data_IF_265702612994
#
_entry.id   IF_265702612994
#
_cell.length_a   1.000
_cell.length_b   1.000
_cell.length_c   1.000
_cell.angle_alpha   90.00
_cell.angle_beta   90.00
_cell.angle_gamma   90.00
#
_symmetry.space_group_name_H-M   'P 1'
#
loop_
_entity.id
_entity.type
_entity.pdbx_description
1 polymer ?
#
# COMPACT_ATOMS: atom_id res chain seq x y z
N UNK A 1 -8.15 -10.38 5.49
CA UNK A 1 -8.35 -12.32 4.92
C UNK A 1 -9.78 -12.63 4.96
N UNK A 2 -9.97 -12.70 6.56
CA UNK A 2 -11.27 -13.66 6.81
C UNK A 2 -12.77 -13.32 6.03
N UNK A 3 -12.63 -11.53 6.20
CA UNK A 3 -14.14 -11.31 5.49
C UNK A 3 -14.19 -11.14 4.00
N UNK A 4 -12.89 -11.04 3.35
CA UNK A 4 -12.94 -11.63 1.98
C UNK A 4 -13.11 -12.59 1.68
N UNK A 5 -12.57 -13.69 2.21
CA UNK A 5 -12.16 -15.32 2.36
C UNK A 5 -13.83 -15.83 1.87
N UNK A 6 -15.01 -15.30 2.45
CA UNK A 6 -15.93 -15.87 2.66
C UNK A 6 -16.86 -15.43 1.15
N UNK A 7 -16.44 -14.67 0.27
CA UNK A 7 -16.96 -14.65 -1.08
C UNK A 7 -15.65 -14.41 -2.26
N UNK A 8 -14.31 -14.43 -2.02
CA UNK A 8 -13.42 -14.69 -2.49
C UNK A 8 -12.15 -15.62 -2.43
N UNK A 9 -11.79 -16.15 -3.96
CA UNK A 9 -10.76 -16.76 -3.25
C UNK A 9 -9.60 -16.08 -3.20
N UNK A 10 -8.80 -16.16 -1.50
CA UNK A 10 -8.00 -15.17 -0.92
C UNK A 10 -6.95 -16.19 -0.97
N UNK A 11 -6.03 -16.29 -1.04
CA UNK A 11 -4.52 -16.61 -0.41
C UNK A 11 -3.71 -15.52 0.28
N UNK A 12 -3.09 -16.03 1.35
CA UNK A 12 -1.89 -15.29 2.29
C UNK A 12 -0.61 -15.91 2.12
N UNK A 13 0.23 -14.62 1.72
CA UNK A 13 1.30 -15.00 2.13
C UNK A 13 2.30 -14.00 3.17
N UNK A 14 2.65 -15.21 4.12
CA UNK A 14 2.71 -15.49 5.79
C UNK A 14 4.12 -15.52 5.41
N UNK A 15 5.11 -14.86 5.95
CA UNK A 15 6.17 -14.73 5.89
C UNK A 15 7.06 -14.84 7.25
N UNK A 16 6.27 -14.13 8.21
CA UNK A 16 6.73 -13.77 10.02
C UNK A 16 6.06 -14.52 10.52
N UNK A 17 5.06 -15.33 10.33
CA UNK A 17 3.44 -15.85 11.36
C UNK A 17 2.30 -15.17 11.63
N UNK A 18 3.18 -13.77 11.49
CA UNK A 18 1.68 -12.72 12.03
C UNK A 18 0.55 -12.78 11.54
N UNK A 19 -0.13 -13.32 10.58
CA UNK A 19 -1.09 -13.25 9.94
C UNK A 19 -1.71 -14.70 10.22
N UNK A 20 -1.64 -15.68 10.14
CA UNK A 20 -1.75 -17.18 10.32
C UNK A 20 -1.22 -17.91 11.84
N UNK A 21 -0.18 -17.03 12.74
CA UNK A 21 -0.13 -17.84 13.79
C UNK A 21 1.29 -18.75 13.57
N UNK A 22 2.23 -19.51 14.47
CA UNK A 22 3.06 -20.49 14.24
C UNK A 22 3.05 -21.86 14.67
N UNK A 23 1.30 -21.89 14.77
CA UNK A 23 0.73 -23.03 14.62
C UNK A 23 1.10 -24.03 13.26
N UNK A 24 0.55 -25.59 13.26
CA UNK A 24 -0.06 -26.14 11.82
C UNK A 24 -1.50 -25.94 11.63
N UNK A 25 -2.08 -25.01 12.93
CA UNK A 25 -3.69 -25.01 12.84
C UNK A 25 -3.14 -23.24 12.50
N UNK A 26 -4.19 -23.12 11.46
CA UNK A 26 -4.65 -21.74 11.08
C UNK A 26 -4.65 -20.54 12.65
N UNK A 27 -4.47 -19.54 12.61
CA UNK A 27 -5.32 -18.68 13.50
C UNK A 27 -6.85 -18.29 12.67
N UNK A 28 -7.77 -18.02 13.71
CA UNK A 28 -8.85 -17.90 13.24
C UNK A 28 -9.35 -16.66 12.50
N UNK A 29 -8.31 -15.54 12.47
CA UNK A 29 -8.48 -14.78 11.67
C UNK A 29 -8.35 -14.72 10.21
N UNK A 30 -7.68 -16.00 9.48
CA UNK A 30 -7.32 -16.28 8.34
C UNK A 30 -8.38 -17.07 7.91
N UNK A 31 -9.31 -17.31 8.19
CA UNK A 31 -10.83 -17.45 7.70
C UNK A 31 -10.57 -18.92 6.83
N UNK A 32 -11.60 -18.97 5.63
CA UNK A 32 -11.37 -19.90 4.63
C UNK A 32 -10.44 -19.52 3.62
N UNK A 33 -9.35 -18.56 3.84
CA UNK A 33 -8.36 -18.24 3.26
C UNK A 33 -7.15 -19.10 3.18
N UNK A 34 -6.84 -19.46 1.77
CA UNK A 34 -5.30 -20.47 2.08
C UNK A 34 -4.33 -19.42 2.25
N UNK A 35 -3.55 -20.10 2.98
CA UNK A 35 -1.96 -19.75 3.68
C UNK A 35 -1.15 -20.66 2.86
N UNK A 36 -0.12 -19.69 2.52
CA UNK A 36 1.20 -20.08 1.93
C UNK A 36 2.16 -19.54 2.77
N UNK A 37 2.70 -20.49 3.77
CA UNK A 37 3.85 -19.93 4.46
C UNK A 37 5.47 -19.95 4.07
N UNK A 38 6.12 -18.73 4.11
CA UNK A 38 7.22 -18.77 3.48
C UNK A 38 8.49 -19.25 4.46
N UNK A 39 9.00 -20.26 3.79
CA UNK A 39 10.02 -21.02 4.42
C UNK A 39 11.61 -19.24 4.68
N UNK A 40 11.94 -19.22 3.97
CA UNK A 40 13.01 -18.43 3.56
C UNK A 40 12.63 -16.60 3.18
N UNK A 41 12.73 -16.37 4.32
CA UNK A 41 12.30 -14.32 3.78
C UNK A 41 12.27 -14.31 2.63
N UNK A 42 13.57 -14.46 2.22
CA UNK A 42 14.30 -14.06 0.55
C UNK A 42 13.87 -14.22 -0.20
N UNK A 43 12.78 -15.41 -0.23
CA UNK A 43 12.12 -16.36 -1.04
C UNK A 43 10.94 -15.67 -1.23
N UNK A 44 10.35 -14.63 -0.43
CA UNK A 44 9.44 -14.57 -0.32
C UNK A 44 7.99 -13.82 -1.89
N UNK A 45 8.79 -13.36 -2.45
CA UNK A 45 8.63 -12.59 -3.98
C UNK A 45 8.55 -13.89 -4.92
N UNK A 46 8.85 -14.94 -4.63
CA UNK A 46 9.15 -16.05 -5.25
C UNK A 46 8.04 -16.48 -5.14
N UNK A 47 7.15 -17.13 -3.90
CA UNK A 47 5.85 -17.39 -3.52
C UNK A 47 4.71 -16.40 -3.69
N UNK A 48 5.06 -15.10 -3.50
CA UNK A 48 4.38 -14.47 -4.27
C UNK A 48 3.64 -14.47 -5.24
N UNK A 49 4.88 -14.65 -6.43
CA UNK A 49 4.39 -15.11 -7.74
C UNK A 49 3.45 -16.56 -8.06
N UNK A 50 3.91 -17.39 -7.08
CA UNK A 50 3.51 -19.03 -6.98
C UNK A 50 1.80 -18.86 -6.45
N UNK A 51 1.79 -17.87 -5.89
CA UNK A 51 0.68 -18.15 -5.03
C UNK A 51 -0.37 -17.90 -6.28
N UNK A 52 -0.22 -16.74 -7.31
CA UNK A 52 -0.77 -16.10 -8.38
C UNK A 52 -1.10 -17.47 -9.34
N UNK A 53 0.39 -17.91 -9.57
CA UNK A 53 0.58 -18.65 -11.07
C UNK A 53 -0.50 -20.31 -10.93
N UNK A 54 -0.50 -20.91 -9.59
CA UNK A 54 -0.91 -22.15 -9.13
C UNK A 54 -2.17 -22.05 -8.29
N UNK A 55 -2.49 -21.15 -7.86
CA UNK A 55 -3.72 -21.08 -7.14
C UNK A 55 -5.13 -20.27 -7.65
N UNK A 56 -4.47 -19.00 -8.64
CA UNK A 56 -5.60 -18.23 -9.12
C UNK A 56 -6.44 -17.99 -8.14
N UNK A 57 -5.64 -16.52 -7.15
CA UNK A 57 -6.65 -16.09 -6.30
C UNK A 57 -7.38 -14.80 -6.88
N UNK A 58 -8.42 -14.24 -6.22
CA UNK A 58 -8.96 -13.12 -6.42
C UNK A 58 -8.48 -11.77 -5.65
N UNK A 59 -7.75 -12.44 -4.45
CA UNK A 59 -7.34 -11.46 -3.76
C UNK A 59 -6.41 -12.07 -2.90
N UNK A 60 -5.52 -11.35 -2.94
CA UNK A 60 -3.48 -12.13 -2.28
C UNK A 60 -3.37 -11.02 -1.32
N UNK A 61 -3.09 -11.48 -0.07
CA UNK A 61 -2.70 -10.69 1.07
C UNK A 61 -1.14 -11.17 1.52
N UNK A 62 -0.16 -9.87 1.61
CA UNK A 62 1.14 -10.21 1.72
C UNK A 62 1.26 -9.39 3.17
N UNK A 63 2.10 -10.16 3.73
CA UNK A 63 3.01 -9.85 4.90
C UNK A 63 4.18 -9.45 5.03
N UNK A 64 4.41 -8.33 5.00
CA UNK A 64 5.29 -7.07 4.76
C UNK A 64 6.28 -6.87 3.68
N UNK A 65 5.76 -6.07 2.47
CA UNK A 65 6.80 -6.34 1.28
C UNK A 65 7.91 -5.12 2.22
N UNK A 66 9.24 -5.26 1.90
CA UNK A 66 10.23 -4.79 2.79
C UNK A 66 11.66 -4.35 1.56
N UNK A 67 11.27 -5.68 0.27
CA UNK A 67 12.36 -5.89 0.03
C UNK A 67 11.80 -5.07 -2.30
N UNK A 68 12.95 -5.11 -2.73
CA UNK A 68 12.78 -4.73 -4.21
C UNK A 68 12.04 -5.46 -5.24
N UNK A 69 12.25 -6.92 -4.74
CA UNK A 69 12.00 -7.82 -5.60
C UNK A 69 10.36 -8.43 -5.27
N UNK A 70 10.03 -8.02 -4.35
CA UNK A 70 8.85 -8.36 -3.60
C UNK A 70 8.13 -7.13 -3.81
N UNK A 71 8.45 -6.12 -4.02
CA UNK A 71 7.34 -4.55 -4.97
C UNK A 71 7.67 -4.95 -6.19
N UNK A 72 8.55 -5.40 -6.86
CA UNK A 72 8.53 -5.66 -8.33
C UNK A 72 7.05 -6.80 -8.42
N UNK A 73 7.73 -7.74 -7.69
CA UNK A 73 6.59 -9.01 -8.07
C UNK A 73 5.12 -8.58 -7.74
N UNK A 74 4.91 -7.20 -6.62
CA UNK A 74 3.62 -6.78 -6.53
C UNK A 74 2.98 -6.16 -7.17
N UNK A 75 3.97 -5.31 -7.78
CA UNK A 75 3.44 -4.83 -9.24
C UNK A 75 2.47 -5.57 -10.10
N UNK A 76 3.82 -6.37 -10.81
CA UNK A 76 3.44 -7.60 -11.69
C UNK A 76 2.02 -8.47 -11.22
N UNK A 77 2.35 -8.53 -9.88
CA UNK A 77 0.19 -9.42 -9.83
C UNK A 77 -1.05 -8.39 -9.60
N UNK A 78 -0.53 -7.25 -9.22
CA UNK A 78 -1.16 -6.48 -9.39
C UNK A 78 -1.90 -6.10 -11.07
N UNK A 79 -0.83 -5.94 -11.96
CA UNK A 79 -1.07 -5.78 -13.65
C UNK A 79 -1.81 -7.03 -14.14
N UNK A 80 -2.13 -8.35 -13.60
CA UNK A 80 -2.74 -9.22 -14.06
C UNK A 80 -4.03 -9.32 -13.23
N UNK A 81 -4.46 -7.95 -12.47
CA UNK A 81 -5.83 -7.79 -11.90
C UNK A 81 -6.07 -8.14 -10.73
N UNK A 82 -4.90 -8.99 -10.11
CA UNK A 82 -5.18 -9.62 -8.41
C UNK A 82 -5.32 -8.34 -7.60
N UNK A 83 -5.96 -8.56 -7.17
CA UNK A 83 -6.62 -7.39 -5.74
C UNK A 83 -5.30 -7.54 -5.19
N UNK A 84 -4.26 -6.68 -4.21
CA UNK A 84 -3.33 -6.52 -3.64
C UNK A 84 -3.81 -6.03 -1.77
N UNK A 85 -3.81 -6.63 -1.00
CA UNK A 85 -3.55 -6.24 0.09
C UNK A 85 -2.02 -6.49 1.04
N UNK A 86 -1.52 -5.58 1.37
CA UNK A 86 0.33 -5.54 2.02
C UNK A 86 0.28 -4.95 3.09
N UNK A 87 1.29 -4.85 3.82
CA UNK A 87 2.04 -4.28 5.20
C UNK A 87 2.96 -4.42 4.72
N UNK A 88 3.74 -2.85 4.74
CA UNK A 88 4.96 -2.23 4.96
C UNK A 88 5.55 -1.50 6.04
N UNK A 89 6.89 -1.30 6.33
CA UNK A 89 7.38 -0.80 7.41
C UNK A 89 7.66 0.90 6.70
N UNK A 90 6.74 1.90 7.67
CA UNK A 90 6.63 3.31 7.69
C UNK A 90 5.23 3.55 8.48
N UNK A 91 5.50 4.48 8.60
CA UNK A 91 4.26 5.37 9.64
C UNK A 91 3.65 6.28 8.64
N UNK A 92 4.02 6.81 7.58
CA UNK A 92 3.13 7.82 7.04
C UNK A 92 3.46 7.61 5.46
N UNK A 93 2.58 8.11 4.69
CA UNK A 93 2.70 8.37 3.59
C UNK A 93 4.05 9.19 2.84
N UNK A 94 4.58 10.21 2.95
CA UNK A 94 6.33 11.10 3.39
C UNK A 94 6.83 9.65 3.46
N UNK A 95 7.07 8.79 4.72
CA UNK A 95 8.43 7.90 4.93
C UNK A 95 8.25 6.94 4.20
N UNK A 96 7.24 6.68 3.21
CA UNK A 96 6.74 5.70 2.06
C UNK A 96 7.39 5.88 0.84
N UNK A 97 7.16 7.40 0.75
CA UNK A 97 7.86 7.78 -0.66
C UNK A 97 9.03 8.44 -0.35
N UNK A 98 9.68 8.44 0.62
CA UNK A 98 11.21 8.71 0.84
C UNK A 98 12.20 7.40 0.70
N UNK A 99 11.00 6.46 0.89
CA UNK A 99 11.86 4.74 0.76
C UNK A 99 12.28 4.38 -0.88
N UNK A 100 13.14 4.18 -1.03
CA UNK A 100 14.10 3.92 -2.10
C UNK A 100 13.38 2.71 -2.85
N UNK A 101 12.86 1.70 -1.77
CA UNK A 101 12.66 0.17 -2.12
C UNK A 101 11.27 0.22 -2.68
N UNK A 102 10.33 0.59 -1.31
CA UNK A 102 8.78 0.99 -1.35
C UNK A 102 8.18 2.76 -2.20
N UNK A 103 9.34 2.91 -2.70
CA UNK A 103 8.27 4.46 -3.32
C UNK A 103 7.34 4.12 -4.59
N UNK A 104 8.45 2.51 -5.09
CA UNK A 104 7.99 2.45 -6.26
C UNK A 104 6.01 2.02 -6.27
N UNK A 105 6.02 1.15 -5.28
CA UNK A 105 4.53 0.90 -4.85
C UNK A 105 3.41 2.14 -4.75
N UNK A 106 4.24 2.96 -4.82
CA UNK A 106 3.17 4.47 -4.84
C UNK A 106 3.36 5.47 -5.57
N UNK A 107 3.75 5.05 -6.91
CA UNK A 107 4.49 5.65 -8.23
C UNK A 107 5.65 6.10 -8.49
N UNK A 108 6.98 5.54 -7.27
CA UNK A 108 7.72 6.44 -7.75
C UNK A 108 8.34 8.30 -7.75
N UNK A 109 9.31 8.48 -7.45
CA UNK A 109 10.02 9.97 -7.79
C UNK A 109 10.88 10.14 -8.81
N UNK A 110 10.62 11.20 -9.78
CA UNK A 110 11.84 11.47 -10.63
C UNK A 110 11.98 12.88 -10.54
N UNK A 111 12.64 13.16 -11.26
CA UNK A 111 13.07 14.73 -11.02
C UNK A 111 13.13 15.44 -12.80
N UNK A 112 11.62 16.40 -12.91
CA UNK A 112 11.64 16.39 -14.12
C UNK A 112 12.31 18.17 -14.70
N UNK A 113 12.73 18.55 -15.35
CA UNK A 113 13.48 19.94 -15.52
C UNK A 113 12.20 20.07 -17.19
N UNK A 114 11.86 21.18 -16.38
CA UNK A 114 10.79 21.80 -17.52
C UNK A 114 11.21 22.79 -18.24
N UNK A 115 10.83 23.25 -19.43
CA UNK A 115 11.24 24.37 -20.40
C UNK A 115 11.07 26.13 -19.84
N UNK A 116 11.28 26.99 -19.74
CA UNK A 116 11.34 28.26 -19.30
C UNK A 116 9.62 28.59 -18.75
N UNK A 117 9.14 28.43 -19.76
CA UNK A 117 7.60 28.87 -20.33
C UNK A 117 7.07 27.85 -19.41
N UNK A 118 7.46 26.90 -19.09
CA UNK A 118 6.18 26.17 -18.32
C UNK A 118 6.19 26.08 -17.13
N UNK A 119 7.63 26.61 -17.08
CA UNK A 119 8.48 26.63 -15.09
C UNK A 119 7.45 28.37 -15.07
N UNK A 120 7.81 29.17 -15.33
CA UNK A 120 6.72 30.42 -15.49
C UNK A 120 5.55 30.01 -14.95
N UNK A 121 4.78 29.38 -16.00
CA UNK A 121 3.39 29.14 -16.11
C UNK A 121 2.64 28.71 -14.73
N UNK A 122 3.64 27.90 -14.34
CA UNK A 122 3.34 26.70 -13.05
C UNK A 122 3.81 27.90 -11.99
N UNK A 123 4.59 28.56 -12.14
CA UNK A 123 5.17 29.58 -10.79
C UNK A 123 6.01 28.80 -10.08
N UNK A 124 6.98 27.75 -10.80
CA UNK A 124 7.36 26.66 -10.27
C UNK A 124 8.68 27.28 -10.42
N UNK A 125 9.99 26.00 -9.88
CA UNK A 125 11.44 26.26 -10.45
C UNK A 125 11.44 25.44 -11.71
N UNK A 126 12.51 25.13 -12.50
CA UNK A 126 12.73 24.27 -13.71
C UNK A 126 12.78 22.91 -12.84
N UNK A 127 13.43 22.78 -12.02
CA UNK A 127 13.37 21.24 -11.96
C UNK A 127 12.32 21.14 -10.53
N UNK A 128 10.72 20.53 -10.93
CA UNK A 128 10.30 19.72 -10.24
C UNK A 128 10.66 17.96 -9.66
N UNK A 129 9.59 17.68 -8.28
CA UNK A 129 9.46 16.35 -8.38
C UNK A 129 7.95 16.06 -9.14
N UNK A 130 8.26 15.00 -9.75
CA UNK A 130 6.83 14.24 -10.22
C UNK A 130 6.80 12.85 -9.98
N UNK A 131 5.53 12.34 -9.83
CA UNK A 131 5.54 11.11 -9.74
C UNK A 131 5.74 10.41 -11.05
N UNK A 132 6.70 9.48 -11.13
CA UNK A 132 7.63 8.06 -12.09
C UNK A 132 6.28 7.37 -12.91
N UNK A 133 5.61 6.62 -11.86
CA UNK A 133 3.87 5.75 -12.85
C UNK A 133 3.01 5.73 -11.84
N UNK A 134 2.02 5.14 -12.32
CA UNK A 134 0.57 4.97 -11.93
C UNK A 134 1.12 4.47 -10.69
N UNK A 135 0.86 4.30 -9.27
CA UNK A 135 0.80 3.56 -8.01
C UNK A 135 0.16 2.34 -8.27
N UNK A 136 1.11 1.16 -7.81
CA UNK A 136 0.67 -0.29 -7.33
C UNK A 136 -0.39 -0.30 -6.90
N UNK A 137 -0.85 0.35 -5.98
CA UNK A 137 -1.75 0.38 -4.70
C UNK A 137 -2.60 1.88 -5.14
N UNK A 138 -3.56 1.35 -4.80
CA UNK A 138 -5.19 2.56 -4.83
C UNK A 138 -5.24 3.79 -3.81
N UNK A 139 -5.02 2.66 -2.56
CA UNK A 139 -5.48 3.05 -0.77
C UNK A 139 -3.96 2.94 0.04
N UNK A 140 -3.41 3.77 0.49
CA UNK A 140 -3.07 3.78 2.00
C UNK A 140 -3.47 3.88 2.91
N UNK A 141 -3.16 3.09 4.03
CA UNK A 141 -3.82 3.03 5.28
C UNK A 141 -2.66 3.07 6.16
N UNK A 142 -2.81 4.41 7.25
CA UNK A 142 -1.57 4.67 8.16
C UNK A 142 -1.87 3.90 9.83
N UNK A 143 -1.43 3.45 10.13
CA UNK A 143 -1.62 2.88 11.49
C UNK A 143 -1.32 3.95 12.14
N UNK A 144 -2.15 4.88 12.57
CA UNK A 144 -1.53 5.50 13.74
C UNK A 144 -1.29 4.81 15.31
N UNK A 145 -2.65 4.36 15.94
CA UNK A 145 -2.65 3.58 16.73
C UNK A 145 -3.75 2.49 16.59
N UNK A 146 -4.14 1.53 17.47
CA UNK A 146 -4.90 0.19 17.13
C UNK A 146 -6.23 0.55 17.07
N UNK A 147 -6.93 1.52 17.18
CA UNK A 147 -8.37 2.24 16.95
C UNK A 147 -7.95 3.55 16.41
N UNK A 148 -7.28 4.14 15.62
CA UNK A 148 -7.22 5.23 14.94
C UNK A 148 -6.01 4.72 13.73
N UNK A 149 -6.82 5.28 12.28
CA UNK A 149 -6.36 5.31 10.82
C UNK A 149 -6.45 6.64 10.17
N UNK A 150 -5.15 6.53 9.42
CA UNK A 150 -5.50 7.84 8.38
C UNK A 150 -5.30 7.41 6.95
N UNK A 151 -6.21 7.32 6.43
CA UNK A 151 -6.79 6.68 5.11
C UNK A 151 -6.94 7.17 4.00
N UNK A 152 -5.70 7.20 3.36
CA UNK A 152 -5.55 8.10 1.81
C UNK A 152 -6.63 6.72 0.73
N UNK A 153 -7.21 7.59 0.08
CA UNK A 153 -8.45 6.76 -0.63
C UNK A 153 -8.40 6.94 -2.14
N UNK A 154 -7.16 7.70 -1.96
CA UNK A 154 -6.58 8.09 -3.83
C UNK A 154 -5.05 8.42 -3.05
N UNK A 155 -4.32 7.38 -3.43
CA UNK A 155 -2.92 7.35 -3.36
C UNK A 155 -2.05 8.30 -4.50
N UNK A 156 -2.68 8.05 -5.40
CA UNK A 156 -2.30 8.71 -6.84
C UNK A 156 -2.34 10.27 -6.61
N UNK A 157 -3.60 10.66 -6.01
CA UNK A 157 -3.42 12.77 -6.19
C UNK A 157 -3.06 12.91 -4.36
N UNK A 158 -2.78 11.82 -3.92
CA UNK A 158 -2.34 12.23 -2.36
C UNK A 158 -0.80 12.57 -2.58
N UNK A 159 -0.15 11.20 -3.02
CA UNK A 159 1.45 11.65 -3.90
C UNK A 159 1.54 12.67 -4.87
N UNK A 160 0.68 13.21 -5.89
CA UNK A 160 1.03 14.34 -6.71
C UNK A 160 0.79 15.68 -5.36
N UNK A 161 -0.23 15.80 -4.87
CA UNK A 161 -0.16 16.75 -3.99
C UNK A 161 0.81 17.05 -2.91
N UNK A 162 1.55 15.73 -2.62
CA UNK A 162 2.61 16.11 -1.80
C UNK A 162 3.68 16.70 -2.52
N UNK A 163 3.77 16.35 -3.64
CA UNK A 163 5.46 16.63 -4.46
C UNK A 163 5.04 18.20 -5.21
N UNK A 164 3.92 18.97 -4.87
CA UNK A 164 3.74 19.94 -5.18
C UNK A 164 3.21 20.83 -3.76
N UNK A 165 3.57 20.54 -2.56
CA UNK A 165 3.92 20.91 -1.25
C UNK A 165 2.19 21.40 -0.97
N UNK A 166 1.39 20.69 -1.22
CA UNK A 166 0.29 21.08 -1.04
C UNK A 166 -0.64 19.70 -0.46
N UNK A 167 -0.03 19.27 0.20
CA UNK A 167 -0.59 18.42 1.29
C UNK A 167 -1.88 17.85 0.96
N UNK A 168 -3.11 16.67 0.74
CA UNK A 168 -4.12 16.66 0.61
C UNK A 168 -4.62 15.85 2.13
N UNK A 169 -5.59 16.20 2.91
CA UNK A 169 -5.77 15.08 4.06
C UNK A 169 -6.08 14.33 4.05
N UNK A 170 -5.50 13.06 4.70
CA UNK A 170 -6.08 11.83 4.69
C UNK A 170 -7.54 11.72 5.67
N UNK A 171 -8.64 10.84 4.84
CA UNK A 171 -9.83 10.65 6.19
C UNK A 171 -9.23 9.82 7.61
N UNK A 172 -9.62 10.65 8.53
CA UNK A 172 -9.14 10.18 9.68
C UNK A 172 -10.17 8.53 10.45
N UNK A 173 -10.14 7.67 10.23
CA UNK A 173 -11.27 6.69 11.05
C UNK A 173 -10.95 6.24 12.01
N UNK A 174 -11.64 6.18 13.08
CA UNK A 174 -11.47 5.76 14.90
C UNK A 174 -12.59 5.28 15.02
N UNK A 175 -12.33 3.80 15.80
CA UNK A 175 -13.23 2.97 16.48
C UNK A 175 -13.43 3.84 17.65
N UNK A 176 -14.64 3.45 18.20
CA UNK A 176 -15.18 3.71 19.56
C UNK A 176 -15.09 2.25 20.72
N UNK A 177 -15.71 2.72 21.68
CA UNK A 177 -15.62 1.76 22.61
C UNK A 177 -16.93 0.71 22.18
N UNK A 178 -17.78 1.47 21.54
CA UNK A 178 -18.43 0.48 21.37
C UNK A 178 -18.57 -0.02 19.84
N UNK A 179 -17.37 -0.37 19.20
CA UNK A 179 -17.18 -0.86 18.03
C UNK A 179 -17.50 -0.10 16.66
N UNK A 180 -18.16 0.94 17.18
CA UNK A 180 -18.50 2.03 15.53
C UNK A 180 -17.12 3.10 14.98
N UNK A 181 -17.81 2.62 13.80
CA UNK A 181 -16.38 3.36 12.55
C UNK A 181 -16.81 4.87 12.87
N UNK A 182 -16.03 6.00 13.16
CA UNK A 182 -16.31 7.55 13.50
C UNK A 182 -15.16 7.88 12.34
N UNK A 183 -16.09 8.31 11.04
CA UNK A 183 -15.32 8.85 9.90
C UNK A 183 -14.75 10.56 9.94
N UNK A 184 -13.81 10.84 9.76
CA UNK A 184 -13.70 12.49 10.11
C UNK A 184 -13.10 12.86 8.65
N UNK A 185 -13.48 13.46 8.05
CA UNK A 185 -12.70 14.50 7.02
C UNK A 185 -12.04 15.51 7.11
N UNK A 186 -11.17 15.59 6.95
CA UNK A 186 -10.30 17.10 7.36
C UNK A 186 -10.04 17.99 6.01
N UNK A 187 -10.46 18.93 6.21
CA UNK A 187 -10.30 20.15 4.95
C UNK A 187 -8.80 20.33 4.46
N UNK A 188 -8.72 20.45 3.44
CA UNK A 188 -7.44 20.88 3.22
C UNK A 188 -7.01 21.86 3.64
N UNK A 189 -5.51 22.17 3.77
CA UNK A 189 -4.91 23.33 4.70
C UNK A 189 -5.17 24.82 3.09
N UNK A 190 -5.48 25.56 3.78
CA UNK A 190 -6.20 26.96 3.20
C UNK A 190 -4.15 27.08 2.30
N UNK A 191 -4.21 27.72 1.11
CA UNK A 191 -3.15 28.36 0.63
C UNK A 191 -2.87 29.38 1.25
N UNK A 192 -1.27 29.68 1.36
CA UNK A 192 -0.81 30.85 2.13
C UNK A 192 -1.08 31.77 1.62
#
# INVERSE_FOLDING_TARGET
>A
ARILAESKRVVIVDTSNEIGGDGDVPHPAVGKARRMQVREPMLQHEVMIEAVENHNPEVIVIDEIGRELEALAARTIAERGVQLIGTAHGQTLDNLLLNPTLSDLIGGIEAVTLSDEEARRRGTQKTVLERRAPPTFDVLIEIQHRERFAVHLDIMSAVDALLRDVPMPPEIRTRDEAGQIQIEKLAPPKPA
#
